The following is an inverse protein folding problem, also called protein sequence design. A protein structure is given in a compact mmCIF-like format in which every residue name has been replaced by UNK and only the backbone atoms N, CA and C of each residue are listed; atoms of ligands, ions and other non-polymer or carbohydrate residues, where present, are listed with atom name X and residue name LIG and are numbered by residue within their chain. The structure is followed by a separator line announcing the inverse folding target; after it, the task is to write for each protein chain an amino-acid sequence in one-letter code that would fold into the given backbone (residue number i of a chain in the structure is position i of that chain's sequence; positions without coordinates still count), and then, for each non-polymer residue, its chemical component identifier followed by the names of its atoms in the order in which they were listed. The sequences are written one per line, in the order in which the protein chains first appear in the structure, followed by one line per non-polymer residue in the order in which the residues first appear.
data_IF_664182252242
#
_entry.id   IF_664182252242
#
_cell.length_a   1.000
_cell.length_b   1.000
_cell.length_c   1.000
_cell.angle_alpha   90.00
_cell.angle_beta   90.00
_cell.angle_gamma   90.00
#
_symmetry.space_group_name_H-M   'P 1'
#
loop_
_entity.id
_entity.type
_entity.pdbx_description
1 polymer ?
#
# COMPACT_ATOMS: atom_id res chain seq x y z
N UNK A 1 64.66 -56.90 40.85
CA UNK A 1 64.54 -55.68 41.91
C UNK A 1 63.27 -55.00 41.06
N UNK A 2 62.44 -55.57 41.37
CA UNK A 2 60.88 -54.53 40.75
C UNK A 2 60.38 -53.48 41.46
N UNK A 3 59.67 -53.05 40.64
CA UNK A 3 58.83 -51.36 41.25
C UNK A 3 57.75 -51.67 40.39
N UNK A 4 57.02 -51.83 40.93
CA UNK A 4 55.41 -52.39 40.74
C UNK A 4 54.58 -50.19 40.25
N UNK A 5 54.55 -50.04 39.16
CA UNK A 5 53.51 -48.96 38.89
C UNK A 5 51.79 -49.23 38.67
N UNK A 6 50.96 -48.50 39.57
CA UNK A 6 49.93 -48.41 39.69
C UNK A 6 49.12 -47.77 38.47
N UNK A 7 48.01 -48.05 38.54
CA UNK A 7 47.19 -47.52 37.16
C UNK A 7 46.76 -46.41 38.07
N UNK A 8 46.81 -44.96 37.29
CA UNK A 8 46.32 -43.59 37.72
C UNK A 8 44.86 -44.15 37.25
N UNK A 9 43.63 -43.80 38.01
CA UNK A 9 42.44 -43.43 37.86
C UNK A 9 41.97 -42.58 37.10
N UNK A 10 41.72 -42.39 36.13
CA UNK A 10 40.70 -41.38 35.52
C UNK A 10 39.86 -40.38 36.43
N UNK A 11 40.30 -39.58 36.87
CA UNK A 11 38.90 -38.50 37.16
C UNK A 11 37.49 -38.31 36.25
N UNK A 12 36.96 -39.04 36.34
CA UNK A 12 35.95 -38.63 35.54
C UNK A 12 35.00 -37.04 36.06
N UNK A 13 35.11 -36.27 35.34
CA UNK A 13 34.78 -35.27 35.56
C UNK A 13 33.03 -35.08 35.15
N UNK A 14 32.26 -35.22 36.53
CA UNK A 14 31.01 -35.35 36.80
C UNK A 14 30.80 -33.42 37.00
N UNK A 15 29.55 -33.09 36.01
CA UNK A 15 29.08 -32.19 36.77
C UNK A 15 29.25 -30.92 35.35
N UNK A 16 28.25 -31.15 34.48
CA UNK A 16 27.68 -30.26 33.54
C UNK A 16 26.63 -29.64 34.26
N UNK A 17 26.61 -28.42 34.95
CA UNK A 17 25.01 -27.69 35.67
C UNK A 17 24.18 -27.79 34.34
N UNK A 18 23.08 -28.89 34.84
CA UNK A 18 22.16 -28.85 34.74
C UNK A 18 21.30 -27.62 35.02
N UNK A 19 21.89 -26.49 34.96
CA UNK A 19 20.89 -25.02 35.29
C UNK A 19 20.90 -24.33 33.73
N UNK A 20 20.03 -25.05 32.97
CA UNK A 20 19.32 -23.89 31.97
C UNK A 20 18.21 -23.30 32.95
N UNK A 21 18.38 -22.18 32.97
CA UNK A 21 17.64 -21.11 33.45
C UNK A 21 16.21 -21.29 33.14
N UNK A 22 15.19 -20.79 33.61
CA UNK A 22 14.12 -21.29 32.99
C UNK A 22 13.31 -20.63 31.80
N UNK A 23 12.98 -20.70 30.76
CA UNK A 23 13.10 -20.00 30.07
C UNK A 23 12.19 -18.76 30.20
N UNK A 24 12.25 -17.41 30.15
CA UNK A 24 11.01 -16.58 30.59
C UNK A 24 10.03 -16.47 29.65
N UNK A 25 8.72 -16.54 30.53
CA UNK A 25 7.40 -17.16 30.30
C UNK A 25 6.92 -15.74 28.67
N UNK A 26 7.95 -16.15 27.24
CA UNK A 26 7.63 -15.32 26.22
C UNK A 26 6.28 -14.64 26.18
N UNK A 27 6.00 -13.67 25.92
CA UNK A 27 4.50 -13.11 25.42
C UNK A 27 4.57 -13.49 23.87
N UNK A 28 3.07 -14.77 23.71
CA UNK A 28 2.80 -14.96 22.03
C UNK A 28 2.14 -12.98 21.34
N UNK A 29 2.56 -12.91 20.11
CA UNK A 29 3.02 -12.21 19.30
C UNK A 29 1.39 -11.28 19.16
N UNK A 30 0.28 -11.99 18.97
CA UNK A 30 -1.28 -11.58 19.03
C UNK A 30 -1.74 -11.20 20.32
N UNK A 31 -1.15 -11.72 21.68
CA UNK A 31 -1.25 -11.18 22.82
C UNK A 31 -0.54 -10.06 23.13
N UNK A 32 0.37 -9.47 22.54
CA UNK A 32 1.05 -8.49 22.80
C UNK A 32 0.37 -7.50 21.56
N UNK A 33 0.52 -7.94 20.57
CA UNK A 33 -0.44 -6.68 19.40
C UNK A 33 -2.08 -6.30 20.35
N UNK A 34 -2.87 -7.17 20.83
CA UNK A 34 -3.93 -7.60 21.33
C UNK A 34 -4.02 -6.01 22.47
N UNK A 35 -2.88 -6.38 23.35
CA UNK A 35 -2.83 -5.63 24.34
C UNK A 35 -2.65 -4.22 23.95
N UNK A 36 -1.44 -4.12 22.77
CA UNK A 36 -0.77 -2.43 22.69
C UNK A 36 -2.24 -1.88 21.57
N UNK A 37 -3.12 -2.51 20.62
CA UNK A 37 -3.53 -2.22 19.39
C UNK A 37 -5.00 -1.88 20.56
N UNK A 38 -5.81 -2.72 21.30
CA UNK A 38 -6.56 -2.82 21.40
C UNK A 38 -7.48 -1.07 22.05
N UNK A 39 -8.18 -0.89 20.97
CA UNK A 39 -9.02 0.32 21.55
C UNK A 39 -8.10 1.29 21.24
N UNK A 40 -7.16 1.42 20.33
CA UNK A 40 -6.78 2.61 19.72
C UNK A 40 -7.61 2.84 18.34
N UNK A 41 -8.08 4.07 18.53
CA UNK A 41 -8.98 5.22 17.47
C UNK A 41 -7.53 5.41 16.37
N UNK A 42 -8.13 5.54 15.15
CA UNK A 42 -7.10 6.51 14.22
C UNK A 42 -6.60 7.29 14.44
N UNK A 43 -5.50 8.19 14.34
CA UNK A 43 -5.56 9.69 14.61
C UNK A 43 -6.88 10.25 13.93
N UNK A 44 -6.41 12.22 14.10
CA UNK A 44 -7.70 12.32 13.80
C UNK A 44 -7.10 12.95 11.77
N UNK A 45 -8.04 13.43 10.96
CA UNK A 45 -7.69 13.08 9.95
C UNK A 45 -7.37 14.59 9.27
N UNK A 46 -6.23 15.00 8.17
CA UNK A 46 -5.97 16.29 7.92
C UNK A 46 -6.67 16.60 6.66
N UNK A 47 -6.70 17.67 6.64
CA UNK A 47 -7.24 17.86 4.90
C UNK A 47 -5.93 18.32 3.89
N UNK A 48 -5.04 17.37 3.01
CA UNK A 48 -4.18 17.89 2.06
C UNK A 48 -4.86 17.79 0.43
N UNK A 49 -4.14 19.12 -0.46
CA UNK A 49 -4.50 18.92 -1.76
C UNK A 49 -3.96 17.76 -1.99
N UNK A 50 -4.47 16.88 -3.03
CA UNK A 50 -4.31 15.39 -3.84
C UNK A 50 -2.97 14.97 -3.69
N UNK A 51 -1.65 15.83 -4.46
CA UNK A 51 -0.42 15.81 -4.84
C UNK A 51 0.06 15.63 -3.36
N UNK A 52 -0.02 16.20 -2.04
CA UNK A 52 0.79 16.03 -0.68
C UNK A 52 0.05 15.40 -0.06
N UNK A 53 -1.49 14.73 -0.81
CA UNK A 53 -1.85 13.61 0.03
C UNK A 53 -1.58 12.67 -0.44
N UNK A 54 -0.75 11.89 -1.56
CA UNK A 54 -0.10 11.26 -2.20
C UNK A 54 1.09 10.32 -0.81
N UNK A 55 0.49 8.78 -1.10
CA UNK A 55 1.05 8.79 0.15
C UNK A 55 0.18 7.81 1.49
N UNK A 56 -0.35 8.69 2.11
CA UNK A 56 -1.05 9.07 2.87
C UNK A 56 -2.84 8.13 3.18
N UNK A 57 -2.91 7.59 4.04
CA UNK A 57 -4.03 6.60 4.38
C UNK A 57 -5.76 7.81 4.10
N UNK A 58 -6.33 7.40 3.40
CA UNK A 58 -7.68 8.09 2.70
C UNK A 58 -8.31 7.91 4.40
N UNK A 59 -9.09 9.35 4.92
CA UNK A 59 -9.81 9.19 5.84
C UNK A 59 -11.63 8.92 6.00
N UNK A 60 -11.64 9.22 4.89
CA UNK A 60 -13.55 9.00 3.68
C UNK A 60 -13.29 8.29 2.38
N UNK A 61 -14.24 8.05 1.85
CA UNK A 61 -14.46 7.76 0.62
C UNK A 61 -13.78 9.00 -0.17
N UNK A 62 -12.78 8.70 -1.48
CA UNK A 62 -13.02 9.83 -2.34
C UNK A 62 -13.85 9.78 -3.52
N UNK A 63 -14.52 10.55 -3.70
CA UNK A 63 -15.49 10.32 -4.82
C UNK A 63 -15.27 11.15 -5.80
N UNK A 64 -15.59 10.96 -7.31
CA UNK A 64 -15.90 11.94 -8.34
C UNK A 64 -17.19 13.16 -7.69
N UNK A 65 -16.78 14.09 -7.79
CA UNK A 65 -17.96 15.51 -7.30
C UNK A 65 -18.59 15.55 -8.66
N UNK A 66 -18.36 15.72 -9.64
CA UNK A 66 -18.78 15.86 -10.67
C UNK A 66 -18.93 15.01 -12.08
N UNK A 67 -19.81 15.24 -13.11
CA UNK A 67 -19.70 13.61 -14.50
C UNK A 67 -18.12 14.97 -15.01
N UNK A 68 -17.48 14.21 -15.44
CA UNK A 68 -16.29 13.69 -16.25
C UNK A 68 -16.06 13.52 -17.81
N UNK A 69 -16.58 14.13 -19.18
CA UNK A 69 -16.23 15.43 -18.70
C UNK A 69 -17.82 16.09 -18.48
N UNK A 70 -17.57 17.50 -17.67
CA UNK A 70 -18.79 18.04 -17.37
C UNK A 70 -20.38 18.10 -18.24
N UNK A 71 -19.62 18.55 -19.51
CA UNK A 71 -20.30 18.38 -20.62
C UNK A 71 -20.00 17.78 -21.87
N UNK A 72 -20.93 16.96 -22.74
CA UNK A 72 -19.99 16.78 -24.08
C UNK A 72 -19.31 17.45 -24.70
N UNK A 73 -18.08 16.64 -25.39
CA UNK A 73 -16.78 17.91 -25.74
C UNK A 73 -16.37 16.89 -27.24
N UNK A 74 -15.70 17.76 -27.99
CA UNK A 74 -15.58 17.18 -29.06
C UNK A 74 -14.23 16.35 -28.78
N UNK A 75 -13.81 15.51 -29.93
CA UNK A 75 -13.00 14.38 -29.71
C UNK A 75 -12.16 14.92 -31.14
N UNK A 76 -12.13 15.48 -31.82
CA UNK A 76 -11.70 16.26 -33.31
C UNK A 76 -12.12 17.64 -34.00
N UNK A 77 -11.46 18.32 -33.93
CA UNK A 77 -12.20 19.36 -35.42
C UNK A 77 -12.81 19.24 -36.42
N UNK A 78 -13.91 19.64 -36.36
CA UNK A 78 -15.15 19.63 -37.23
C UNK A 78 -16.37 20.83 -37.06
N UNK A 79 -17.67 20.74 -37.50
CA UNK A 79 -18.59 21.12 -37.23
C UNK A 79 -19.50 20.39 -36.35
N UNK A 80 -19.75 21.12 -35.10
CA UNK A 80 -20.85 20.62 -34.38
C UNK A 80 -22.13 20.20 -34.96
N UNK A 81 -23.01 19.38 -34.73
CA UNK A 81 -24.31 18.98 -35.83
C UNK A 81 -25.08 18.19 -35.10
N UNK A 82 -26.02 18.43 -35.23
CA UNK A 82 -27.35 17.11 -34.62
C UNK A 82 -27.25 16.31 -35.91
N UNK A 83 -26.89 14.73 -35.49
CA UNK A 83 -27.06 14.08 -36.79
C UNK A 83 -28.01 13.50 -37.24
N UNK A 84 -29.60 13.97 -36.60
CA UNK A 84 -30.78 13.64 -37.00
C UNK A 84 -31.09 14.12 -38.30
N UNK A 85 -30.42 15.73 -38.37
CA UNK A 85 -30.45 16.99 -39.59
C UNK A 85 -29.78 16.53 -40.16
N UNK A 86 -28.56 16.06 -40.40
CA UNK A 86 -28.27 14.91 -41.72
C UNK A 86 -28.49 13.63 -41.90
N UNK A 87 -29.42 13.22 -41.78
CA UNK A 87 -30.21 12.11 -42.28
C UNK A 87 -30.43 12.33 -43.79
N UNK A 88 -29.57 11.11 -44.48
CA UNK A 88 -29.72 11.84 -46.14
C UNK A 88 -28.65 12.13 -47.08
N UNK A 89 -28.12 13.14 -46.15
CA UNK A 89 -26.56 13.86 -46.92
C UNK A 89 -25.88 13.15 -47.13
N UNK A 90 -25.51 13.34 -49.01
CA UNK A 90 -24.63 13.15 -49.48
C UNK A 90 -23.76 14.33 -50.79
N UNK A 91 -23.55 13.78 -51.41
CA UNK A 91 -22.78 14.76 -52.14
C UNK A 91 -24.15 15.17 -53.37
N UNK A 92 -24.80 14.20 -53.70
CA UNK A 92 -25.24 14.40 -55.05
C UNK A 92 -27.27 15.38 -53.87
N UNK A 93 -26.77 15.03 -52.58
CA UNK A 93 -28.13 15.95 -51.58
C UNK A 93 -27.40 16.06 -50.88
N UNK A 94 -26.59 17.30 -50.88
CA UNK A 94 -26.26 18.06 -49.71
C UNK A 94 -27.12 18.93 -48.48
N UNK A 95 -26.99 18.58 -47.54
CA UNK A 95 -28.10 19.43 -46.40
C UNK A 95 -26.85 20.09 -45.95
N UNK A 96 -27.42 21.95 -45.86
CA UNK A 96 -27.34 23.00 -45.53
C UNK A 96 -26.80 23.12 -44.04
N UNK A 97 -25.82 23.59 -43.71
CA UNK A 97 -25.44 24.06 -41.95
C UNK A 97 -25.64 24.89 -41.80
N UNK A 98 -26.97 24.87 -41.09
CA UNK A 98 -27.38 26.68 -40.63
C UNK A 98 -25.97 27.20 -40.03
N UNK A 99 -26.37 27.42 -38.73
CA UNK A 99 -25.33 28.47 -37.98
C UNK A 99 -24.32 27.49 -37.42
N UNK A 100 -22.89 26.64 -38.55
CA UNK A 100 -22.54 25.93 -38.34
C UNK A 100 -21.13 26.05 -37.09
N UNK A 101 -21.33 25.60 -36.03
CA UNK A 101 -20.24 26.11 -35.42
C UNK A 101 -19.07 25.07 -34.99
N UNK A 102 -18.13 25.67 -35.62
CA UNK A 102 -16.55 25.07 -35.77
C UNK A 102 -16.04 24.73 -34.02
N UNK A 103 -15.77 23.45 -33.93
CA UNK A 103 -15.23 23.22 -32.53
C UNK A 103 -14.16 22.36 -33.07
N UNK A 104 -12.82 22.59 -31.97
CA UNK A 104 -11.81 22.11 -31.63
C UNK A 104 -11.72 20.74 -30.86
N UNK A 105 -10.90 20.12 -30.62
CA UNK A 105 -10.63 19.06 -29.57
C UNK A 105 -10.86 19.49 -28.02
N UNK A 106 -11.66 19.06 -27.52
CA UNK A 106 -11.69 19.55 -26.00
C UNK A 106 -12.78 20.68 -25.92
N UNK A 107 -13.54 20.88 -27.17
CA UNK A 107 -13.93 22.20 -26.80
C UNK A 107 -15.65 21.45 -26.56
N UNK A 108 -16.26 22.03 -25.68
CA UNK A 108 -18.05 21.51 -25.44
C UNK A 108 -18.88 22.14 -26.86
N UNK A 109 -19.52 21.16 -26.56
CA UNK A 109 -20.76 20.91 -27.68
C UNK A 109 -21.31 21.93 -27.58
N UNK A 110 -22.37 22.75 -28.58
CA UNK A 110 -23.36 23.35 -28.24
C UNK A 110 -24.62 22.57 -27.88
N UNK A 111 -25.65 22.90 -27.37
CA UNK A 111 -27.08 22.74 -26.85
C UNK A 111 -27.58 22.12 -28.17
N UNK A 112 -28.40 20.72 -27.92
CA UNK A 112 -28.88 20.17 -29.03
C UNK A 112 -27.93 19.38 -29.76
N UNK A 113 -26.41 19.76 -30.15
CA UNK A 113 -25.37 18.85 -31.21
C UNK A 113 -24.89 17.79 -30.57
N UNK A 114 -25.41 16.51 -31.43
CA UNK A 114 -24.81 15.47 -30.63
C UNK A 114 -23.54 14.69 -31.50
N UNK A 115 -23.11 15.21 -32.53
CA UNK A 115 -22.21 14.63 -33.46
C UNK A 115 -21.49 16.01 -33.56
N UNK A 116 -19.99 15.62 -34.50
CA UNK A 116 -19.05 16.21 -34.81
C UNK A 116 -19.03 15.74 -36.58
N UNK A 117 -18.96 16.30 -37.54
CA UNK A 117 -19.18 16.43 -38.53
C UNK A 117 -17.11 16.93 -39.11
N UNK A 118 -16.78 15.98 -39.20
CA UNK A 118 -15.41 16.85 -39.93
C UNK A 118 -15.21 17.71 -41.20
N UNK A 119 -13.92 17.76 -41.46
CA UNK A 119 -13.87 19.01 -42.72
C UNK A 119 -13.95 18.46 -44.09
N UNK A 120 -13.47 16.73 -44.23
CA UNK A 120 -13.87 15.99 -45.33
C UNK A 120 -15.39 15.64 -45.29
N UNK A 121 -16.18 16.14 -44.55
CA UNK A 121 -17.71 15.57 -45.08
C UNK A 121 -18.51 17.26 -45.45
N UNK A 122 -17.86 18.28 -44.83
CA UNK A 122 -18.45 19.45 -45.26
C UNK A 122 -18.02 20.22 -47.02
N UNK A 123 -18.78 20.53 -47.73
CA UNK A 123 -18.07 21.21 -48.99
C UNK A 123 -19.44 22.56 -49.10
N UNK A 124 -19.18 23.49 -50.18
CA UNK A 124 -20.05 24.47 -50.15
C UNK A 124 -19.28 26.22 -50.16
N UNK A 125 -19.76 26.90 -50.73
CA UNK A 125 -18.94 28.02 -50.80
C UNK A 125 -18.60 28.78 -49.46
N UNK A 126 -18.19 29.48 -49.25
CA UNK A 126 -17.60 30.40 -48.42
C UNK A 126 -18.94 31.21 -47.25
N UNK A 127 -19.21 30.69 -46.45
CA UNK A 127 -20.30 30.98 -45.47
C UNK A 127 -21.92 30.56 -45.63
N UNK A 128 -21.71 29.40 -46.41
CA UNK A 128 -22.95 28.53 -46.60
C UNK A 128 -22.19 27.18 -46.41
N UNK A 129 -22.02 26.43 -45.61
CA UNK A 129 -21.07 25.48 -45.55
C UNK A 129 -22.42 24.30 -45.70
N UNK A 130 -22.07 23.19 -46.45
CA UNK A 130 -23.39 21.78 -46.27
C UNK A 130 -22.28 20.32 -46.18
N UNK A 131 -23.53 19.95 -45.40
CA UNK A 131 -22.83 18.19 -45.39
C UNK A 131 -22.95 17.87 -46.67
N UNK A 132 -22.13 16.73 -46.85
CA UNK A 132 -22.31 15.98 -47.77
C UNK A 132 -21.85 14.51 -47.59
N UNK A 133 -22.05 14.29 -46.46
CA UNK A 133 -22.24 13.08 -45.69
C UNK A 133 -23.13 13.03 -44.56
N UNK A 134 -23.68 11.66 -44.29
CA UNK A 134 -24.53 11.84 -42.35
C UNK A 134 -23.67 11.58 -41.67
N UNK A 135 -23.91 12.13 -39.96
CA UNK A 135 -23.45 11.94 -39.31
C UNK A 135 -24.27 10.72 -38.06
N UNK A 136 -23.41 9.67 -37.59
CA UNK A 136 -24.18 8.77 -36.35
C UNK A 136 -24.42 10.03 -35.08
N UNK A 137 -25.11 9.76 -34.45
CA UNK A 137 -25.11 9.85 -33.03
C UNK A 137 -24.22 9.94 -31.84
N UNK A 138 -23.42 10.31 -31.55
CA UNK A 138 -21.92 10.15 -30.62
C UNK A 138 -20.88 10.47 -31.80
N UNK A 139 -20.87 10.48 -32.92
CA UNK A 139 -19.48 10.40 -33.63
C UNK A 139 -19.03 11.48 -33.40
N UNK A 140 -17.78 11.53 -33.05
CA UNK A 140 -16.44 12.19 -32.99
C UNK A 140 -16.71 13.41 -31.78
N UNK A 141 -17.76 12.88 -30.66
CA UNK A 141 -18.08 13.39 -29.22
C UNK A 141 -18.13 12.24 -28.32
N UNK A 142 -16.85 12.79 -26.95
CA UNK A 142 -17.03 12.24 -25.96
C UNK A 142 -17.95 13.07 -24.87
N UNK A 143 -18.91 11.86 -25.01
CA UNK A 143 -20.31 12.11 -24.26
C UNK A 143 -20.05 13.00 -22.60
N UNK A 144 -20.63 13.87 -22.06
CA UNK A 144 -20.42 13.68 -20.69
C UNK A 144 -20.73 12.77 -19.83
N UNK A 145 -19.85 12.83 -18.55
CA UNK A 145 -20.23 11.81 -18.03
C UNK A 145 -19.60 10.48 -18.22
N UNK A 146 -18.57 10.31 -19.68
CA UNK A 146 -18.17 9.16 -19.96
C UNK A 146 -17.06 8.76 -19.47
N UNK A 147 -16.38 9.25 -18.85
CA UNK A 147 -14.93 9.06 -18.12
C UNK A 147 -15.16 8.76 -16.65
N UNK A 148 -15.76 9.50 -15.77
CA UNK A 148 -16.64 8.98 -14.90
C UNK A 148 -17.72 9.82 -14.11
N UNK A 149 -18.64 9.14 -13.33
CA UNK A 149 -20.18 10.37 -13.47
C UNK A 149 -20.28 10.55 -11.78
N UNK A 150 -20.10 11.26 -11.45
CA UNK A 150 -20.53 12.38 -9.94
C UNK A 150 -21.17 10.97 -9.49
N UNK A 151 -20.21 10.94 -8.09
CA UNK A 151 -20.43 9.65 -6.95
C UNK A 151 -19.72 8.48 -7.03
N UNK A 152 -19.04 8.12 -8.58
CA UNK A 152 -17.77 7.63 -8.73
C UNK A 152 -17.32 7.16 -7.91
N UNK A 153 -16.62 5.90 -7.38
CA UNK A 153 -15.73 5.44 -6.21
C UNK A 153 -14.31 5.82 -6.79
N UNK A 154 -13.53 7.17 -6.66
CA UNK A 154 -11.80 6.67 -6.50
C UNK A 154 -10.83 6.07 -6.13
N UNK A 155 -11.34 6.02 -4.53
CA UNK A 155 -10.44 5.27 -3.52
C UNK A 155 -11.28 5.37 -2.30
N UNK A 156 -11.39 4.05 -1.45
CA UNK A 156 -12.27 3.59 -0.28
C UNK A 156 -11.57 3.85 0.84
N UNK A 157 -12.21 4.94 1.85
CA UNK A 157 -11.47 4.71 3.40
C UNK A 157 -10.73 3.89 3.55
N UNK A 158 -9.56 3.90 4.43
CA UNK A 158 -8.83 3.21 4.55
C UNK A 158 -7.49 3.00 3.92
N UNK A 159 -7.70 2.86 2.44
CA UNK A 159 -7.18 2.62 1.56
C UNK A 159 -5.59 3.79 0.95
N UNK A 160 -4.44 3.17 0.85
CA UNK A 160 -3.50 4.66 0.42
C UNK A 160 -3.43 5.31 -0.38
N UNK A 161 -3.56 6.56 -0.71
CA UNK A 161 -3.36 7.13 -2.09
C UNK A 161 -2.38 7.32 -2.35
N UNK A 162 -2.93 6.33 -3.86
CA UNK A 162 -1.56 6.63 -4.78
C UNK A 162 -1.17 7.85 -5.85
N UNK A 163 -0.31 7.90 -6.79
CA UNK A 163 0.06 8.75 -7.37
C UNK A 163 -1.10 8.87 -8.55
N UNK A 164 -1.97 7.64 -8.83
CA UNK A 164 -2.48 7.43 -10.04
C UNK A 164 -4.17 8.54 -9.52
N UNK A 165 -4.01 7.80 -7.96
CA UNK A 165 -5.35 8.27 -7.45
C UNK A 165 -5.04 10.04 -6.87
N UNK A 166 -4.67 10.40 -6.92
CA UNK A 166 -3.89 11.97 -7.04
C UNK A 166 -4.25 12.49 -7.75
N UNK A 167 -3.89 11.88 -9.00
CA UNK A 167 -4.06 12.74 -10.31
C UNK A 167 -5.76 12.70 -10.82
N UNK A 168 -6.40 11.79 -10.77
CA UNK A 168 -7.89 11.34 -10.69
C UNK A 168 -8.57 12.86 -10.48
N UNK A 169 -8.07 12.42 -8.78
CA UNK A 169 -8.64 13.59 -8.11
C UNK A 169 -8.19 15.25 -8.57
N UNK A 170 -7.35 15.33 -9.17
CA UNK A 170 -6.97 16.53 -9.41
C UNK A 170 -7.62 16.83 -10.79
N UNK A 171 -7.64 15.95 -11.30
CA UNK A 171 -8.58 16.54 -13.15
C UNK A 171 -10.26 16.45 -12.65
N UNK A 172 -9.95 15.55 -11.25
CA UNK A 172 -11.61 15.57 -11.23
C UNK A 172 -12.10 17.06 -10.17
N UNK A 173 -11.45 17.86 -10.27
CA UNK A 173 -11.30 19.24 -8.90
C UNK A 173 -11.26 18.94 -7.73
N UNK A 174 -10.92 18.24 -7.05
CA UNK A 174 -10.97 18.19 -6.06
C UNK A 174 -10.04 18.53 -5.66
N UNK A 175 -10.20 19.77 -4.24
CA UNK A 175 -9.51 20.62 -4.08
C UNK A 175 -8.35 20.22 -2.73
N UNK A 176 -9.22 19.07 -2.05
CA UNK A 176 -8.48 18.37 -0.68
C UNK A 176 -9.14 17.08 -0.41
N UNK A 177 -8.12 16.36 -0.14
CA UNK A 177 -8.45 15.17 0.74
C UNK A 177 -8.29 14.90 2.23
N UNK A 178 -9.08 13.98 2.88
CA UNK A 178 -9.00 13.99 4.11
C UNK A 178 -7.77 12.58 4.15
N UNK A 179 -7.11 12.84 4.81
CA UNK A 179 -5.86 11.85 5.22
C UNK A 179 -5.73 12.24 6.52
N UNK A 180 -4.84 10.36 6.67
CA UNK A 180 -4.13 10.61 8.34
C UNK A 180 -2.32 10.00 8.02
N UNK A 181 -2.62 11.37 9.68
CA UNK A 181 -0.69 11.12 9.54
C UNK A 181 -0.41 10.70 10.61
N UNK A 182 0.00 9.91 11.03
CA UNK A 182 0.47 9.62 12.34
C UNK A 182 1.76 10.22 12.75
N UNK A 183 2.05 10.73 13.75
CA UNK A 183 3.35 11.27 13.96
C UNK A 183 3.72 10.21 14.65
N UNK A 184 5.17 10.27 14.08
CA UNK A 184 6.09 9.24 14.55
C UNK A 184 8.02 10.04 14.83
N UNK A 185 7.91 9.83 16.41
CA UNK A 185 9.21 10.06 16.76
C UNK A 185 10.13 8.73 16.68
N UNK A 186 11.07 9.04 16.14
CA UNK A 186 12.32 8.01 16.28
C UNK A 186 13.64 8.03 17.24
N UNK A 187 13.87 7.75 18.16
CA UNK A 187 14.72 8.34 18.71
C UNK A 187 16.18 6.88 19.38
N UNK A 188 16.26 6.20 18.18
CA UNK A 188 17.50 5.71 17.80
C UNK A 188 18.52 5.99 17.65
N UNK A 189 19.67 5.74 18.58
CA UNK A 189 21.28 6.31 19.27
C UNK A 189 21.84 6.20 17.60
N UNK A 190 21.93 5.18 17.11
CA UNK A 190 22.86 5.14 15.68
C UNK A 190 22.29 5.93 14.82
N UNK A 191 22.76 7.00 13.80
CA UNK A 191 22.21 7.72 13.01
C UNK A 191 21.99 7.12 11.88
N UNK A 192 22.66 6.05 11.31
CA UNK A 192 22.06 4.76 9.93
C UNK A 192 20.82 4.58 10.57
N UNK A 193 20.74 3.87 11.84
CA UNK A 193 19.14 2.89 11.87
C UNK A 193 18.29 3.70 12.33
N UNK A 194 18.15 4.78 12.75
CA UNK A 194 17.51 6.33 12.83
C UNK A 194 16.72 6.21 11.30
N UNK A 195 17.94 6.77 10.26
CA UNK A 195 17.84 7.20 9.51
C UNK A 195 16.79 5.93 8.46
N UNK A 196 17.13 4.72 8.42
CA UNK A 196 16.21 3.45 8.03
C UNK A 196 14.96 3.37 8.78
N UNK A 197 14.95 3.40 9.46
CA UNK A 197 13.39 3.28 10.23
C UNK A 197 12.17 4.67 10.28
N UNK A 198 13.56 5.81 10.05
CA UNK A 198 12.66 7.41 9.64
C UNK A 198 11.93 6.86 8.21
N UNK A 199 12.84 6.38 7.15
CA UNK A 199 12.80 5.75 6.25
C UNK A 199 11.46 5.02 5.82
N UNK A 200 11.34 4.32 6.66
CA UNK A 200 10.15 3.13 6.93
C UNK A 200 8.80 3.33 7.28
N UNK A 201 9.11 4.35 8.21
CA UNK A 201 7.40 4.47 8.72
C UNK A 201 7.08 6.35 7.72
N UNK A 202 8.05 6.73 7.00
CA UNK A 202 7.47 7.46 6.34
C UNK A 202 6.89 6.94 5.14
N UNK A 203 7.66 5.82 4.44
CA UNK A 203 6.73 5.44 3.60
C UNK A 203 5.59 4.34 3.92
N UNK A 204 5.53 4.13 5.10
CA UNK A 204 4.28 3.98 5.82
C UNK A 204 3.14 5.07 6.14
N UNK A 205 3.35 6.29 5.47
CA UNK A 205 2.05 7.88 5.78
C UNK A 205 2.80 8.26 7.01
N UNK A 206 3.56 7.60 7.95
CA UNK A 206 4.02 8.59 9.27
C UNK A 206 4.34 10.20 8.85
N UNK A 207 4.27 11.13 9.57
CA UNK A 207 4.89 12.18 9.40
C UNK A 207 5.93 12.59 10.31
N UNK A 208 7.27 12.53 10.51
CA UNK A 208 8.08 12.25 11.13
C UNK A 208 8.54 13.54 11.51
N UNK A 209 8.84 13.35 13.49
CA UNK A 209 8.70 14.13 13.95
C UNK A 209 9.70 14.54 15.03
N UNK A 210 10.68 15.79 15.21
CA UNK A 210 12.21 15.18 15.88
C UNK A 210 11.70 15.51 17.21
N UNK A 211 10.63 16.05 17.80
CA UNK A 211 10.00 16.35 18.83
C UNK A 211 8.61 16.83 19.00
N UNK A 212 7.92 17.22 20.67
CA UNK A 212 6.69 16.96 20.95
C UNK A 212 5.91 15.91 20.95
N UNK A 213 4.45 16.25 20.62
CA UNK A 213 3.80 14.91 20.85
C UNK A 213 3.51 13.97 19.72
N UNK A 214 3.99 12.99 20.32
CA UNK A 214 4.00 11.85 19.18
C UNK A 214 2.18 10.24 19.13
N UNK A 215 2.54 9.57 18.07
CA UNK A 215 1.27 9.27 17.80
C UNK A 215 2.11 7.38 18.05
N UNK A 216 3.34 7.88 17.87
CA UNK A 216 4.24 6.28 17.48
C UNK A 216 5.85 6.93 17.94
N UNK A 217 6.31 6.50 19.32
CA UNK A 217 7.57 6.68 19.29
C UNK A 217 8.21 5.00 18.81
N UNK A 218 9.39 5.08 18.77
CA UNK A 218 10.16 4.05 17.88
C UNK A 218 11.79 4.24 18.81
N UNK A 219 12.11 3.52 19.82
CA UNK A 219 13.24 3.34 20.35
C UNK A 219 14.08 2.03 20.65
N UNK A 220 15.38 2.15 21.30
CA UNK A 220 15.81 0.82 21.48
C UNK A 220 15.33 0.01 22.62
N UNK A 221 15.24 -0.93 22.53
CA UNK A 221 14.72 -2.17 23.56
C UNK A 221 15.72 -1.49 24.82
N UNK A 222 15.22 -1.82 26.22
CA UNK A 222 15.54 -1.51 27.20
C UNK A 222 16.65 -2.63 27.48
N UNK A 223 17.05 -3.28 27.38
CA UNK A 223 17.67 -4.94 27.49
C UNK A 223 17.97 -5.66 26.64
N UNK A 224 18.46 -6.84 26.46
CA UNK A 224 18.13 -7.90 25.54
C UNK A 224 17.85 -9.24 25.95
N UNK A 225 16.85 -9.04 27.13
CA UNK A 225 16.10 -10.42 27.59
C UNK A 225 14.39 -10.31 26.54
N UNK A 226 14.70 -11.71 26.07
CA UNK A 226 13.64 -11.90 25.34
C UNK A 226 12.32 -12.18 26.27
N UNK A 227 11.32 -11.25 25.27
CA UNK A 227 9.95 -11.04 26.00
C UNK A 227 8.80 -11.05 25.21
N UNK A 228 8.98 -11.58 23.43
CA UNK A 228 7.91 -12.07 22.61
C UNK A 228 8.70 -13.02 22.08
N UNK A 229 7.32 -13.75 21.93
CA UNK A 229 7.15 -15.00 21.09
C UNK A 229 7.34 -14.69 19.60
N UNK A 230 8.40 -14.73 19.38
CA UNK A 230 8.32 -13.98 17.66
C UNK A 230 9.85 -14.31 17.25
N UNK A 231 10.40 -14.89 16.65
CA UNK A 231 11.66 -14.99 15.64
C UNK A 231 12.22 -14.31 14.26
N UNK A 232 12.87 -13.42 14.29
CA UNK A 232 14.26 -13.04 15.53
C UNK A 232 14.17 -12.16 16.35
N UNK A 233 12.98 -11.45 16.60
CA UNK A 233 12.94 -10.22 17.04
C UNK A 233 12.26 -10.36 18.90
N UNK A 234 12.90 -11.47 19.18
CA UNK A 234 12.38 -11.86 20.89
C UNK A 234 12.54 -10.77 21.51
N UNK A 235 13.26 -9.50 21.63
CA UNK A 235 13.91 -8.38 22.43
C UNK A 235 12.93 -7.42 21.57
N UNK A 236 12.17 -7.50 20.63
CA UNK A 236 10.91 -6.30 20.58
C UNK A 236 9.89 -6.57 21.54
N UNK A 237 9.29 -5.05 21.45
CA UNK A 237 7.95 -5.11 22.24
C UNK A 237 7.43 -3.71 21.73
N UNK A 238 6.35 -3.69 21.74
CA UNK A 238 5.34 -2.72 21.15
C UNK A 238 3.89 -2.67 22.48
N UNK A 239 3.94 -1.44 23.34
CA UNK A 239 3.06 -1.15 24.60
C UNK A 239 3.15 0.10 24.31
N UNK A 240 2.19 0.94 25.28
CA UNK A 240 1.39 2.03 25.55
C UNK A 240 1.96 2.73 26.35
N UNK A 241 3.13 4.05 26.15
CA UNK A 241 3.05 4.86 27.34
C UNK A 241 2.54 6.84 27.08
N UNK A 242 2.02 6.88 27.94
CA UNK A 242 1.76 8.41 27.81
C UNK A 242 0.71 8.91 26.68
N UNK A 243 -0.09 7.93 26.25
CA UNK A 243 -1.14 7.98 25.15
C UNK A 243 -0.52 7.46 23.72
N UNK A 244 0.97 7.55 23.42
CA UNK A 244 1.43 6.86 22.64
C UNK A 244 1.41 5.58 22.47
N UNK A 245 1.64 5.00 21.26
CA UNK A 245 2.13 3.76 20.94
C UNK A 245 3.56 4.39 20.71
N UNK A 246 4.64 2.59 22.06
CA UNK A 246 5.97 2.46 21.51
C UNK A 246 6.49 1.54 21.24
N UNK A 247 7.36 1.56 20.34
CA UNK A 247 7.49 0.10 19.67
C UNK A 247 9.25 0.21 20.18
N UNK A 248 9.89 -0.45 20.78
CA UNK A 248 11.05 -0.75 21.41
C UNK A 248 11.45 -1.67 20.03
N UNK A 249 12.73 -1.32 19.88
CA UNK A 249 13.12 -1.95 18.57
C UNK A 249 14.51 -2.66 19.05
N UNK A 250 14.82 -4.04 18.50
CA UNK A 250 15.81 -5.21 18.69
C UNK A 250 17.30 -4.39 18.13
N UNK A 251 18.50 -4.33 19.11
CA UNK A 251 19.65 -3.83 18.24
C UNK A 251 20.25 -4.13 17.10
N UNK A 252 20.08 -5.66 16.89
CA UNK A 252 20.49 -6.40 15.65
C UNK A 252 19.48 -6.32 14.79
N UNK A 253 20.29 -6.06 13.22
CA UNK A 253 19.40 -5.85 12.27
C UNK A 253 18.34 -6.79 11.54
N UNK A 254 18.47 -7.89 11.29
CA UNK A 254 17.83 -8.89 11.69
C UNK A 254 16.10 -9.08 12.04
N UNK A 255 16.64 -8.84 13.63
CA UNK A 255 15.37 -9.08 14.85
C UNK A 255 14.96 -7.27 14.49
N UNK A 256 15.66 -6.01 14.08
CA UNK A 256 14.90 -5.11 13.87
C UNK A 256 14.18 -4.87 13.12
N UNK A 257 14.45 -5.13 11.83
CA UNK A 257 13.79 -5.42 10.44
C UNK A 257 12.20 -6.49 11.05
N UNK A 258 12.77 -7.26 11.31
CA UNK A 258 11.70 -8.42 11.57
C UNK A 258 10.61 -7.55 12.45
N UNK A 259 10.72 -6.98 13.92
CA UNK A 259 10.29 -6.04 14.36
C UNK A 259 9.41 -4.86 13.80
N UNK A 260 9.87 -4.35 13.11
CA UNK A 260 9.19 -3.13 12.18
C UNK A 260 7.89 -3.75 11.46
N UNK A 261 8.42 -4.66 10.91
CA UNK A 261 7.11 -5.74 10.47
C UNK A 261 5.72 -6.06 11.17
N UNK A 262 6.66 -7.13 12.50
CA UNK A 262 6.00 -7.58 12.68
C UNK A 262 5.10 -6.87 13.78
N UNK A 263 5.69 -5.78 14.35
CA UNK A 263 5.01 -4.56 15.46
C UNK A 263 5.05 -3.38 15.03
N UNK A 264 5.48 -2.95 13.72
CA UNK A 264 5.55 -1.61 13.64
C UNK A 264 4.33 -1.01 12.33
N UNK A 265 4.34 -2.41 11.79
CA UNK A 265 3.26 -2.10 10.91
C UNK A 265 1.74 -2.44 11.03
N UNK A 266 1.28 -3.37 12.10
CA UNK A 266 0.41 -3.40 12.73
C UNK A 266 -0.06 -1.56 13.44
N UNK A 267 0.84 -1.60 14.27
CA UNK A 267 0.75 -0.15 15.05
C UNK A 267 0.84 0.82 13.97
N UNK A 268 0.68 1.21 12.74
CA UNK A 268 0.90 2.15 11.57
C UNK A 268 0.06 2.04 11.58
N UNK A 269 -0.85 0.71 10.66
CA UNK A 269 -1.91 0.51 10.23
C UNK A 269 -2.97 1.15 10.87
N UNK A 270 -3.27 0.75 12.60
CA UNK A 270 -4.04 0.87 13.63
C UNK A 270 -4.12 2.68 13.56
N UNK A 271 -2.86 3.41 13.66
CA UNK A 271 -2.81 4.83 13.70
C UNK A 271 -3.18 5.33 12.86
N UNK A 272 -3.62 4.75 11.41
CA UNK A 272 -3.51 5.40 10.01
C UNK A 272 -4.82 5.10 10.11
N UNK A 273 -5.91 4.05 10.68
CA UNK A 273 -6.99 3.45 10.18
C UNK A 273 -7.16 2.57 8.55
N UNK A 274 -5.78 2.07 8.24
CA UNK A 274 -5.09 1.33 7.13
C UNK A 274 -6.04 -0.10 6.88
N UNK A 275 -5.99 -0.52 6.26
CA UNK A 275 -6.37 -1.83 5.78
C UNK A 275 -5.20 -2.42 4.98
N UNK A 276 -4.24 -3.53 5.57
CA UNK A 276 -3.42 -4.42 5.34
C UNK A 276 -3.71 -4.47 4.17
N UNK A 277 -2.73 -4.73 3.11
CA UNK A 277 -3.08 -5.70 2.01
C UNK A 277 -2.37 -7.01 2.20
N UNK A 278 -2.61 -7.72 1.43
CA UNK A 278 -2.02 -9.05 1.28
C UNK A 278 -2.43 -10.03 -0.07
N UNK A 279 -1.44 -10.42 -0.51
CA UNK A 279 -1.41 -11.22 -1.13
C UNK A 279 -0.92 -12.94 -1.09
N UNK A 280 -2.20 -13.55 -1.93
CA UNK A 280 -2.05 -15.07 -1.62
C UNK A 280 -1.69 -15.84 -2.97
N UNK A 281 -0.64 -16.81 -3.02
CA UNK A 281 0.03 -17.09 -3.61
C UNK A 281 0.31 -18.72 -3.17
N UNK A 282 0.39 -19.61 -3.96
CA UNK A 282 0.93 -20.86 -3.96
C UNK A 282 2.64 -21.38 -3.40
N UNK A 283 2.90 -21.90 -2.38
CA UNK A 283 4.13 -21.87 -1.91
C UNK A 283 5.23 -22.51 -3.46
N UNK A 284 6.37 -22.14 -3.52
CA UNK A 284 7.17 -22.92 -4.55
C UNK A 284 8.04 -23.87 -4.18
N UNK A 285 8.09 -24.07 -2.86
CA UNK A 285 8.69 -24.81 -1.71
C UNK A 285 8.08 -25.21 0.05
N UNK A 286 8.12 -25.77 0.35
CA UNK A 286 7.77 -26.22 2.13
C UNK A 286 8.50 -25.06 2.83
N UNK A 287 7.75 -24.35 3.75
CA UNK A 287 8.27 -24.15 4.69
C UNK A 287 8.57 -24.84 5.91
N UNK A 288 9.69 -24.81 6.89
CA UNK A 288 9.61 -25.47 7.76
C UNK A 288 9.54 -24.44 9.11
N UNK A 289 8.52 -24.91 10.27
CA UNK A 289 8.58 -23.91 11.40
C UNK A 289 8.71 -24.66 12.78
N UNK A 290 9.39 -23.90 13.57
CA UNK A 290 9.35 -24.50 14.98
C UNK A 290 7.69 -24.25 15.77
N UNK A 291 7.36 -25.11 16.20
CA UNK A 291 6.31 -24.91 17.04
C UNK A 291 6.90 -24.02 18.45
N UNK A 292 5.93 -23.29 18.74
CA UNK A 292 6.01 -22.65 20.26
C UNK A 292 6.56 -20.74 20.17
N UNK A 293 7.08 -20.62 18.70
CA UNK A 293 7.01 -19.54 18.48
C UNK A 293 6.85 -18.92 17.16
N UNK A 294 5.84 -17.76 17.17
CA UNK A 294 5.64 -17.16 15.24
C UNK A 294 7.50 -16.80 14.76
N UNK A 295 7.08 -17.33 13.71
CA UNK A 295 8.54 -16.89 12.78
C UNK A 295 7.90 -16.28 11.93
N UNK A 296 8.75 -15.01 11.38
CA UNK A 296 9.15 -14.08 10.23
C UNK A 296 9.78 -14.87 9.12
N UNK A 297 8.76 -15.04 7.99
CA UNK A 297 9.27 -15.46 6.59
C UNK A 297 9.55 -14.33 5.88
N UNK A 298 10.73 -14.51 5.00
CA UNK A 298 10.38 -13.82 3.77
C UNK A 298 10.57 -14.56 2.49
N UNK A 299 9.72 -13.89 1.57
CA UNK A 299 9.40 -14.49 0.40
C UNK A 299 9.60 -13.29 -0.81
N UNK A 300 10.48 -14.45 -1.53
CA UNK A 300 10.51 -13.77 -3.25
C UNK A 300 9.68 -13.87 -4.28
N UNK A 301 9.66 -13.28 -5.44
CA UNK A 301 8.62 -14.31 -6.62
C UNK A 301 9.69 -15.64 -7.14
N UNK A 302 9.08 -16.42 -7.02
CA UNK A 302 9.28 -17.42 -8.54
C UNK A 302 7.77 -17.81 -9.46
N UNK A 303 7.58 -17.18 -10.23
CA UNK A 303 7.05 -17.14 -11.32
C UNK A 303 5.73 -16.78 -10.18
N UNK A 304 4.34 -17.52 -10.37
CA UNK A 304 3.14 -17.33 -9.76
C UNK A 304 2.89 -17.43 -8.17
N UNK A 305 4.63 -17.91 -8.37
CA UNK A 305 4.64 -18.71 -6.53
C UNK A 305 5.59 -17.76 -5.38
N UNK A 306 4.89 -18.20 -4.12
CA UNK A 306 6.34 -17.31 -3.38
C UNK A 306 7.73 -18.62 -3.38
N UNK A 307 8.20 -17.74 -3.13
CA UNK A 307 9.76 -18.67 -2.49
C UNK A 307 10.31 -18.13 -1.43
N UNK A 308 9.76 -19.09 -0.37
CA UNK A 308 9.98 -18.72 0.71
C UNK A 308 11.79 -19.37 1.58
N UNK A 309 12.22 -18.08 1.87
CA UNK A 309 13.39 -18.23 2.85
C UNK A 309 13.17 -18.70 4.07
N UNK A 310 14.15 -19.45 4.85
CA UNK A 310 14.11 -20.01 6.08
C UNK A 310 13.41 -19.39 7.05
N UNK A 311 12.46 -20.36 7.50
CA UNK A 311 11.53 -19.14 8.85
C UNK A 311 12.22 -19.02 9.99
N UNK A 312 12.30 -17.35 10.63
CA UNK A 312 12.91 -17.47 11.60
C UNK A 312 14.04 -16.75 11.35
N UNK A 313 14.61 -16.20 10.11
CA UNK A 313 16.04 -15.81 9.19
C UNK A 313 15.49 -14.75 8.55
N UNK A 314 16.45 -13.87 9.14
CA UNK A 314 16.55 -12.28 8.18
C UNK A 314 17.90 -12.01 7.97
N UNK A 315 18.20 -12.25 6.16
CA UNK A 315 19.53 -12.27 6.00
C UNK A 315 19.40 -10.77 5.10
N UNK A 316 20.50 -10.15 5.00
CA UNK A 316 20.41 -8.96 3.83
C UNK A 316 20.31 -9.03 2.32
N UNK A 317 20.51 -10.45 2.10
CA UNK A 317 20.59 -10.95 0.38
C UNK A 317 19.11 -11.88 0.47
N UNK A 318 17.97 -11.91 1.93
CA UNK A 318 16.69 -12.76 1.72
C UNK A 318 16.04 -10.96 1.51
N UNK A 319 16.33 -10.10 2.38
CA UNK A 319 15.53 -8.85 2.56
C UNK A 319 15.69 -8.37 1.13
N UNK A 320 16.85 -7.90 0.42
CA UNK A 320 17.09 -7.32 -0.80
C UNK A 320 16.07 -8.29 -2.11
N UNK A 321 16.15 -9.59 -1.89
CA UNK A 321 15.11 -10.28 -2.67
C UNK A 321 13.99 -10.06 -2.33
N UNK A 322 13.35 -10.22 -1.21
CA UNK A 322 12.14 -10.47 -1.04
C UNK A 322 11.08 -9.49 -1.56
N UNK A 323 9.61 -9.70 -1.62
CA UNK A 323 8.59 -9.10 -2.30
C UNK A 323 7.61 -8.96 -1.20
N UNK A 324 7.49 -9.84 -0.38
CA UNK A 324 6.69 -9.97 0.81
C UNK A 324 7.07 -10.73 1.80
N UNK A 325 6.29 -10.46 3.08
CA UNK A 325 6.44 -11.25 4.44
C UNK A 325 5.37 -11.68 4.56
N UNK A 326 5.42 -13.18 5.53
CA UNK A 326 4.92 -13.74 6.22
C UNK A 326 4.96 -14.05 7.49
N UNK A 327 4.29 -13.84 8.73
CA UNK A 327 4.54 -14.72 9.74
C UNK A 327 3.62 -16.04 10.08
N UNK A 328 4.45 -16.91 10.41
CA UNK A 328 3.90 -18.42 10.71
C UNK A 328 4.20 -18.30 11.84
N UNK A 329 2.50 -18.65 12.21
CA UNK A 329 2.05 -19.20 14.11
C UNK A 329 2.73 -20.23 14.81
N UNK A 330 2.52 -19.69 15.81
CA UNK A 330 3.20 -20.70 16.67
C UNK A 330 2.87 -22.05 17.01
N UNK A 331 1.71 -22.13 16.26
CA UNK A 331 1.14 -23.94 16.70
C UNK A 331 0.99 -24.20 15.21
N UNK A 332 2.31 -23.71 13.98
CA UNK A 332 1.88 -24.78 13.03
C UNK A 332 3.98 -25.22 13.04
N UNK A 333 3.67 -26.21 12.34
CA UNK A 333 5.19 -26.70 11.51
C UNK A 333 5.50 -26.45 10.51
N UNK A 334 4.87 -25.44 10.44
CA UNK A 334 5.34 -24.97 8.54
C UNK A 334 3.77 -25.33 7.62
N UNK A 335 4.28 -25.17 5.95
CA UNK A 335 3.61 -25.26 5.68
C UNK A 335 3.89 -25.83 3.97
N UNK A 336 3.15 -27.61 3.74
CA UNK A 336 3.92 -27.65 2.45
C UNK A 336 4.12 -27.49 1.26
N UNK A 337 4.30 -27.35 0.17
CA UNK A 337 5.20 -26.95 -1.43
C UNK A 337 3.61 -26.81 -1.77
N UNK A 338 3.25 -25.97 -2.75
CA UNK A 338 1.72 -25.78 -3.44
C UNK A 338 1.01 -24.97 -2.38
N UNK A 339 0.97 -25.06 -0.96
CA UNK A 339 0.09 -24.53 -0.30
C UNK A 339 -0.20 -22.91 -0.21
N UNK A 340 -1.53 -22.46 -0.39
CA UNK A 340 -1.44 -21.42 -0.25
C UNK A 340 -1.19 -20.19 1.06
N UNK A 341 -0.12 -18.96 0.88
CA UNK A 341 0.30 -18.27 1.21
C UNK A 341 -0.24 -16.79 1.72
N UNK A 342 -1.49 -16.31 2.42
CA UNK A 342 -1.08 -15.08 1.88
C UNK A 342 -0.04 -14.55 2.88
N UNK A 343 0.42 -13.43 2.15
CA UNK A 343 1.78 -12.86 2.58
C UNK A 343 1.51 -11.31 2.43
N UNK A 344 2.08 -10.32 3.42
CA UNK A 344 2.10 -8.88 3.17
C UNK A 344 3.14 -8.55 1.97
N UNK A 345 2.89 -7.40 1.06
CA UNK A 345 3.74 -7.30 0.16
C UNK A 345 4.81 -6.03 1.17
N UNK A 346 6.17 -5.82 0.69
CA UNK A 346 6.80 -4.85 1.12
C UNK A 346 6.96 -3.17 0.77
N UNK A 347 6.68 -3.87 -0.59
CA UNK A 347 6.52 -2.19 -1.07
C UNK A 347 5.18 -1.90 -0.75
N UNK A 348 4.01 -2.05 -0.71
CA UNK A 348 2.93 -1.40 -0.59
C UNK A 348 2.24 -2.14 -0.09
N UNK A 349 2.61 -1.91 1.53
CA UNK A 349 1.60 -2.81 2.55
C UNK A 349 0.18 -2.42 3.10
N UNK A 350 -0.13 -1.17 2.14
CA UNK A 350 -1.82 -0.84 2.72
C UNK A 350 -2.20 -0.53 0.88
N UNK A 351 -3.51 -0.89 0.78
CA UNK A 351 -4.16 -1.26 -0.35
C UNK A 351 -5.24 0.05 -0.29
#
# INVERSE_FOLDING_TARGET
MAASGAPRQGRCLAGAPDYLPPMPDLVPLDLCLARALGGIAPVAPVLLDPPMACGHVVAADVVVPRDLPAASEALRAGVAVAALDLVGAAPASPVMLGAAVRVRPGAALPPGMDAVLPEDGIDGPPGLPEAIRPASPGEGVRRAGHDARRGDPILRAGARLGPRHAFIATLAGIEAVAVRRPRVRVAMPDPAQSNLVEAAMARLGGLIVAGGAADLVLRPAAGDAARLALAPAETGWLCREGGALVLELPRRFDAMAAALWALGLPAMAALAGARPLTETRPLARKIASAVGMAEVVLLAEDGAAWAPQPAGVVTLAGLAAARAIAIIPPQSEGLPAGAPLAAQPLDLPFG
#
